data_IF_726095439860
#
_entry.id   IF_726095439860
#
_cell.length_a   1.000
_cell.length_b   1.000
_cell.length_c   1.000
_cell.angle_alpha   90.00
_cell.angle_beta   90.00
_cell.angle_gamma   90.00
#
_symmetry.space_group_name_H-M   'P 1'
#
loop_
_entity.id
_entity.type
_entity.pdbx_description
1 polymer ?
#
# COMPACT_ATOMS: atom_id res chain seq x y z
N UNK A 1 -42.34 29.10 -17.08
CA UNK A 1 -40.76 29.03 -17.35
C UNK A 1 -39.96 28.17 -16.06
N UNK A 2 -40.05 26.63 -15.69
CA UNK A 2 -38.93 25.98 -15.29
C UNK A 2 -38.70 25.10 -15.77
N UNK A 3 -38.86 25.07 -16.95
CA UNK A 3 -38.53 23.58 -17.74
C UNK A 3 -36.84 23.56 -18.39
N UNK A 4 -36.43 24.93 -18.22
CA UNK A 4 -35.16 25.65 -19.27
C UNK A 4 -34.09 25.57 -18.56
N UNK A 5 -34.48 25.37 -16.86
CA UNK A 5 -33.18 25.33 -16.21
C UNK A 5 -32.41 24.75 -15.82
N UNK A 6 -33.56 23.23 -15.45
CA UNK A 6 -32.92 21.69 -15.11
C UNK A 6 -31.91 21.19 -15.93
N UNK A 7 -31.97 21.49 -16.99
CA UNK A 7 -31.15 21.19 -18.97
C UNK A 7 -29.77 21.48 -17.96
N UNK A 8 -29.58 22.96 -18.30
CA UNK A 8 -28.26 23.11 -17.85
C UNK A 8 -27.31 22.92 -16.63
N UNK A 9 -28.51 22.57 -15.45
CA UNK A 9 -27.35 22.00 -14.68
C UNK A 9 -27.18 21.12 -14.52
N UNK A 10 -27.45 19.58 -15.90
CA UNK A 10 -27.09 18.48 -15.74
C UNK A 10 -25.85 18.31 -16.49
N UNK A 11 -25.75 19.42 -18.05
CA UNK A 11 -24.65 19.26 -18.37
C UNK A 11 -23.73 19.65 -17.74
N UNK A 12 -23.66 20.75 -17.19
CA UNK A 12 -22.33 21.59 -16.01
C UNK A 12 -21.75 20.22 -15.77
N UNK A 13 -22.80 19.24 -14.65
CA UNK A 13 -22.11 18.89 -13.89
C UNK A 13 -21.25 17.52 -14.55
N UNK A 14 -21.92 17.61 -16.11
CA UNK A 14 -21.28 16.09 -16.81
C UNK A 14 -20.02 16.41 -17.36
N UNK A 15 -19.89 17.70 -17.41
CA UNK A 15 -18.69 18.11 -17.93
C UNK A 15 -17.47 18.82 -16.90
N UNK A 16 -17.84 19.01 -15.65
CA UNK A 16 -17.39 19.10 -14.30
C UNK A 16 -16.46 17.45 -14.40
N UNK A 17 -17.69 16.61 -14.76
CA UNK A 17 -17.16 14.97 -14.10
C UNK A 17 -16.12 14.52 -15.02
N UNK A 18 -16.37 14.76 -16.27
CA UNK A 18 -15.48 14.47 -17.30
C UNK A 18 -13.92 14.98 -17.29
N UNK A 19 -14.25 16.29 -16.88
CA UNK A 19 -13.14 17.08 -16.55
C UNK A 19 -11.88 16.36 -15.00
N UNK A 20 -12.40 16.15 -14.46
CA UNK A 20 -12.05 15.30 -13.30
C UNK A 20 -11.41 14.06 -13.68
N UNK A 21 -12.03 13.03 -14.44
CA UNK A 21 -11.96 11.65 -14.96
C UNK A 21 -10.48 12.24 -15.34
N UNK A 22 -10.41 13.33 -16.50
CA UNK A 22 -9.10 13.43 -17.88
C UNK A 22 -8.17 13.91 -16.95
N UNK A 23 -8.51 14.58 -15.65
CA UNK A 23 -6.83 15.03 -14.89
C UNK A 23 -6.97 14.07 -14.04
N UNK A 24 -7.25 13.04 -13.33
CA UNK A 24 -6.99 11.99 -12.42
C UNK A 24 -5.98 10.84 -13.85
N UNK A 25 -6.50 10.68 -14.64
CA UNK A 25 -5.53 9.85 -15.77
C UNK A 25 -4.10 10.61 -16.07
N UNK A 26 -4.28 11.82 -15.86
CA UNK A 26 -3.41 12.26 -15.98
C UNK A 26 -1.76 12.62 -14.90
N UNK A 27 -2.58 12.79 -13.63
CA UNK A 27 -1.87 12.27 -12.60
C UNK A 27 -1.58 10.79 -12.79
N UNK A 28 -2.33 9.70 -13.08
CA UNK A 28 -2.22 8.56 -13.10
C UNK A 28 -0.51 7.75 -13.69
N UNK A 29 -1.23 8.75 -15.25
CA UNK A 29 0.01 8.12 -16.41
C UNK A 29 1.32 9.34 -16.23
N UNK A 30 1.62 10.12 -15.41
CA UNK A 30 2.39 10.67 -14.96
C UNK A 30 3.38 10.27 -14.02
N UNK A 31 2.12 9.33 -12.95
CA UNK A 31 3.05 8.41 -11.63
C UNK A 31 3.86 7.39 -12.11
N UNK A 32 3.43 6.94 -13.02
CA UNK A 32 3.48 5.26 -13.47
C UNK A 32 5.15 5.75 -14.21
N UNK A 33 5.14 6.84 -15.11
CA UNK A 33 6.12 7.53 -16.07
C UNK A 33 7.41 7.57 -15.04
N UNK A 34 7.01 8.48 -13.71
CA UNK A 34 7.74 8.53 -12.37
C UNK A 34 8.90 7.37 -11.81
N UNK A 35 7.69 6.30 -11.53
CA UNK A 35 8.37 5.73 -10.50
C UNK A 35 9.15 4.33 -11.72
N UNK A 36 8.76 3.98 -12.52
CA UNK A 36 9.60 3.37 -13.80
C UNK A 36 11.17 3.94 -13.90
N UNK A 37 10.45 5.86 -14.58
CA UNK A 37 11.80 6.37 -14.34
C UNK A 37 13.05 6.51 -12.88
N UNK A 38 12.59 6.42 -11.71
CA UNK A 38 12.92 6.40 -10.77
C UNK A 38 13.81 4.97 -10.46
N UNK A 39 12.90 3.94 -10.56
CA UNK A 39 13.69 2.47 -10.91
C UNK A 39 14.74 2.34 -11.61
N UNK A 40 14.64 2.53 -12.87
CA UNK A 40 15.46 2.30 -13.35
C UNK A 40 16.80 3.15 -13.66
N UNK A 41 16.74 4.64 -12.50
CA UNK A 41 17.84 5.87 -12.21
C UNK A 41 18.63 4.68 -11.15
N UNK A 42 17.83 4.20 -10.01
CA UNK A 42 18.52 4.03 -8.99
C UNK A 42 19.09 2.59 -9.32
N UNK A 43 18.18 1.52 -10.19
CA UNK A 43 19.52 0.41 -10.79
C UNK A 43 20.62 0.66 -11.20
N UNK A 44 20.56 1.92 -12.50
CA UNK A 44 22.07 2.39 -13.11
C UNK A 44 22.97 3.06 -12.47
N UNK A 45 22.27 3.83 -11.30
CA UNK A 45 22.95 4.40 -10.26
C UNK A 45 24.24 3.20 -9.19
N UNK A 46 23.00 2.02 -8.58
CA UNK A 46 23.68 1.24 -7.97
C UNK A 46 24.85 0.22 -9.32
N UNK A 47 24.44 0.09 -10.58
CA UNK A 47 25.29 -0.90 -11.44
C UNK A 47 26.66 0.47 -11.59
N UNK A 48 26.13 1.59 -11.60
CA UNK A 48 27.98 2.26 -11.67
C UNK A 48 28.66 2.03 -10.51
N UNK A 49 27.78 2.25 -9.50
CA UNK A 49 28.18 2.34 -8.24
C UNK A 49 29.40 0.55 -7.92
N UNK A 50 29.15 -0.11 -8.57
CA UNK A 50 29.52 -1.69 -8.11
C UNK A 50 30.89 -1.84 -9.84
N UNK A 51 30.83 -0.88 -10.56
CA UNK A 51 31.79 -1.34 -11.88
C UNK A 51 33.23 -1.41 -10.96
N UNK A 52 33.64 -1.01 -10.01
CA UNK A 52 35.02 -1.05 -9.40
C UNK A 52 34.94 -2.22 -8.17
N UNK A 53 34.25 -2.84 -7.90
CA UNK A 53 34.43 -3.92 -6.62
C UNK A 53 34.79 -5.43 -7.35
N UNK A 54 35.41 -6.06 -7.13
CA UNK A 54 36.01 -7.40 -7.29
C UNK A 54 35.04 -8.29 -7.88
N UNK A 55 34.49 -8.89 -8.61
CA UNK A 55 33.68 -9.88 -9.17
C UNK A 55 33.28 -11.04 -8.59
N UNK A 56 34.15 -11.63 -7.70
CA UNK A 56 34.28 -12.41 -6.81
C UNK A 56 33.07 -12.87 -5.77
N UNK A 57 32.26 -11.63 -5.74
CA UNK A 57 31.62 -11.39 -4.36
C UNK A 57 30.46 -11.12 -4.24
N UNK A 58 29.34 -10.84 -6.06
CA UNK A 58 28.58 -10.34 -6.30
C UNK A 58 27.22 -11.70 -6.34
N UNK A 59 26.54 -12.27 -5.54
CA UNK A 59 25.62 -13.31 -5.85
C UNK A 59 24.70 -13.49 -7.03
N UNK A 60 25.16 -14.14 -8.08
CA UNK A 60 24.66 -13.73 -9.13
C UNK A 60 23.37 -14.78 -8.87
N UNK A 61 22.06 -14.29 -9.69
CA UNK A 61 20.54 -14.83 -9.54
C UNK A 61 20.37 -16.14 -10.17
N UNK A 62 21.63 -16.56 -10.58
CA UNK A 62 21.45 -17.97 -11.36
C UNK A 62 21.61 -19.00 -9.93
N UNK A 63 22.41 -18.68 -9.28
CA UNK A 63 22.74 -19.53 -7.96
C UNK A 63 21.68 -20.13 -6.74
N UNK A 64 20.46 -19.46 -7.10
CA UNK A 64 19.04 -19.94 -6.35
C UNK A 64 18.21 -21.21 -6.83
N UNK A 65 19.45 -21.60 -7.66
CA UNK A 65 19.01 -23.05 -8.29
C UNK A 65 19.34 -24.39 -7.32
N UNK A 66 18.27 -24.66 -6.53
CA UNK A 66 17.92 -25.97 -6.42
C UNK A 66 18.53 -26.57 -5.05
N UNK A 67 18.95 -26.44 -3.40
CA UNK A 67 18.95 -26.98 -3.03
C UNK A 67 18.23 -27.48 -1.49
N UNK A 68 17.75 -28.42 -1.56
CA UNK A 68 16.68 -28.82 -0.68
C UNK A 68 17.54 -28.35 1.14
N UNK A 69 16.91 -27.32 2.00
CA UNK A 69 17.72 -27.06 3.14
C UNK A 69 17.20 -25.44 3.54
N UNK A 70 15.96 -25.23 3.82
CA UNK A 70 15.44 -24.03 4.57
C UNK A 70 16.05 -22.85 3.84
N UNK A 71 15.27 -21.89 3.71
CA UNK A 71 14.91 -20.61 3.37
C UNK A 71 14.51 -19.45 4.68
N UNK A 72 14.79 -20.43 5.82
CA UNK A 72 14.03 -19.52 7.44
C UNK A 72 14.46 -18.81 7.48
N UNK A 73 14.96 -17.80 6.88
CA UNK A 73 15.27 -16.45 7.52
C UNK A 73 15.09 -14.99 6.98
N UNK A 74 14.55 -14.09 7.75
CA UNK A 74 14.21 -12.86 7.21
C UNK A 74 15.65 -12.21 6.22
N UNK A 75 15.61 -12.13 5.03
CA UNK A 75 17.25 -11.34 4.49
C UNK A 75 16.93 -10.09 3.90
N UNK A 76 17.07 -9.38 4.92
CA UNK A 76 17.18 -7.97 4.69
C UNK A 76 17.97 -6.77 3.68
N UNK A 77 18.39 -7.16 2.99
CA UNK A 77 19.07 -7.33 2.05
C UNK A 77 18.68 -7.61 0.94
N UNK A 78 17.70 -8.03 0.74
CA UNK A 78 16.37 -8.65 -0.63
C UNK A 78 15.34 -7.22 0.11
N UNK A 79 14.95 -7.87 0.92
CA UNK A 79 13.53 -6.74 1.25
C UNK A 79 13.35 -5.53 1.83
N UNK A 80 14.68 -5.05 2.02
CA UNK A 80 15.10 -3.77 2.95
C UNK A 80 14.95 -4.15 4.71
N UNK A 81 15.03 -2.46 4.99
CA UNK A 81 14.55 -2.97 6.49
C UNK A 81 12.96 -2.90 7.19
N UNK A 82 12.65 -3.24 8.44
CA UNK A 82 11.44 -3.13 8.49
C UNK A 82 11.01 -1.44 8.63
N UNK A 83 9.96 -1.06 8.23
CA UNK A 83 9.68 0.42 8.02
C UNK A 83 9.22 0.49 9.57
N UNK A 84 9.58 1.69 10.26
CA UNK A 84 9.63 2.45 11.31
C UNK A 84 7.87 2.93 11.88
N UNK A 85 7.76 3.39 12.79
CA UNK A 85 6.28 4.13 13.28
C UNK A 85 6.12 5.28 12.58
N UNK A 86 7.27 6.02 12.15
CA UNK A 86 7.23 7.48 11.19
C UNK A 86 6.73 7.15 10.02
N UNK A 87 6.62 5.92 9.13
CA UNK A 87 6.18 5.52 8.34
C UNK A 87 4.40 5.54 8.40
N UNK A 88 4.32 5.00 9.54
CA UNK A 88 2.56 4.99 9.34
C UNK A 88 1.96 6.51 10.05
N UNK A 89 2.88 7.38 10.58
CA UNK A 89 2.26 8.07 11.19
C UNK A 89 2.44 9.20 9.56
N UNK A 90 1.70 9.04 8.84
CA UNK A 90 1.18 9.62 7.74
C UNK A 90 -0.08 9.97 7.26
N UNK A 91 -0.79 10.65 6.77
CA UNK A 91 -1.72 11.03 6.34
C UNK A 91 -2.61 9.52 5.86
N UNK A 92 -4.48 9.40 5.45
CA UNK A 92 -4.11 7.77 5.41
C UNK A 92 -4.13 7.88 3.78
N UNK A 93 -4.46 8.72 2.84
CA UNK A 93 -4.88 8.58 1.01
C UNK A 93 -3.20 8.31 0.83
N UNK A 94 -2.13 9.21 1.86
CA UNK A 94 -0.88 9.40 1.17
C UNK A 94 -0.46 8.03 1.83
N UNK A 95 -0.72 7.41 2.87
CA UNK A 95 -0.20 6.28 3.58
C UNK A 95 -0.78 5.17 2.61
N UNK A 96 -2.01 4.91 1.95
CA UNK A 96 -2.42 4.01 1.37
C UNK A 96 -1.89 3.98 0.11
N UNK A 97 -1.32 4.85 -0.59
CA UNK A 97 -0.31 5.05 -1.78
C UNK A 97 1.30 4.82 -1.38
N UNK A 98 1.79 4.79 -0.32
CA UNK A 98 3.18 4.86 -0.11
C UNK A 98 2.93 3.32 0.31
N UNK A 99 1.98 2.70 0.46
CA UNK A 99 1.99 1.15 1.24
C UNK A 99 2.23 0.20 -0.53
N UNK A 100 1.96 0.74 -1.48
CA UNK A 100 1.78 0.15 -2.23
C UNK A 100 3.61 -0.01 -2.96
N UNK A 101 3.68 -1.43 -3.43
CA UNK A 101 4.92 -1.77 -3.47
C UNK A 101 5.98 -2.13 -2.68
N UNK A 102 5.35 -1.92 -1.04
CA UNK A 102 6.32 -2.39 -0.16
C UNK A 102 5.64 -3.93 0.30
N UNK A 103 6.67 -4.36 0.99
CA UNK A 103 6.46 -5.84 1.24
C UNK A 103 5.89 -6.47 2.76
N UNK A 104 4.41 -7.05 2.54
CA UNK A 104 4.14 -7.57 3.51
C UNK A 104 4.91 -8.91 4.26
N UNK A 105 5.66 -9.46 5.27
CA UNK A 105 6.64 -10.27 5.80
C UNK A 105 5.58 -10.49 6.77
N UNK A 106 5.38 -12.10 6.83
CA UNK A 106 4.28 -12.63 7.91
C UNK A 106 5.38 -14.12 8.35
N UNK A 107 6.41 -14.03 8.95
CA UNK A 107 7.04 -14.98 10.04
C UNK A 107 5.67 -16.40 10.51
N UNK A 108 6.05 -17.29 10.06
CA UNK A 108 5.01 -18.58 10.49
C UNK A 108 5.47 -19.31 11.95
N UNK A 109 4.78 -19.85 12.58
CA UNK A 109 5.18 -20.66 14.08
C UNK A 109 5.65 -21.64 13.15
N UNK A 110 6.15 -22.23 12.25
CA UNK A 110 6.85 -23.45 11.79
C UNK A 110 8.58 -22.19 11.68
N UNK A 111 8.61 -21.32 11.72
CA UNK A 111 9.46 -20.41 11.39
C UNK A 111 10.14 -19.78 10.31
N UNK A 112 9.55 -19.75 9.40
CA UNK A 112 8.66 -19.81 7.42
C UNK A 112 8.55 -18.34 7.38
N UNK A 113 9.26 -18.16 6.98
CA UNK A 113 8.61 -16.67 6.48
C UNK A 113 8.43 -16.36 5.12
N UNK A 114 7.19 -15.74 5.00
CA UNK A 114 6.19 -15.65 3.78
C UNK A 114 6.20 -14.17 3.07
N UNK A 115 6.36 -13.96 1.91
CA UNK A 115 6.34 -12.46 1.47
C UNK A 115 4.85 -12.31 0.78
N UNK A 116 4.93 -11.09 0.50
CA UNK A 116 3.36 -9.99 -0.44
C UNK A 116 3.84 -9.09 -0.88
N UNK A 117 4.35 -8.38 -2.14
CA UNK A 117 3.86 -7.26 -1.98
C UNK A 117 3.10 -7.01 -2.32
N UNK A 118 2.60 -5.95 -1.73
CA UNK A 118 1.23 -4.92 -1.67
C UNK A 118 0.69 -4.28 -2.67
N UNK A 119 -0.07 -4.42 -4.01
CA UNK A 119 -0.34 -4.00 -5.16
C UNK A 119 -2.05 -3.44 -5.00
N UNK A 120 -2.33 -3.70 -3.83
CA UNK A 120 -3.98 -2.92 -3.77
C UNK A 120 -4.08 -2.69 -2.49
N UNK A 121 -4.79 -1.45 -2.43
CA UNK A 121 -4.91 -0.83 -0.79
C UNK A 121 -6.44 0.32 -1.22
N UNK A 122 -6.88 0.26 0.14
CA UNK A 122 -7.72 1.15 -0.13
C UNK A 122 -8.34 1.80 1.61
N UNK A 123 -8.09 3.11 1.42
CA UNK A 123 -8.34 4.13 2.32
C UNK A 123 -9.90 4.57 3.03
N UNK A 124 -9.92 4.17 3.93
CA UNK A 124 -11.11 5.07 4.88
C UNK A 124 -10.69 5.98 6.10
N UNK A 125 -11.07 6.89 5.78
CA UNK A 125 -10.78 8.30 6.09
C UNK A 125 -11.88 8.53 7.56
N UNK A 126 -11.54 7.67 8.28
CA UNK A 126 -12.34 8.02 9.73
C UNK A 126 -13.90 8.28 9.63
N UNK A 127 -13.65 9.42 10.64
CA UNK A 127 -15.14 9.87 11.28
C UNK A 127 -16.48 10.61 10.12
N UNK A 128 -15.42 10.94 9.20
CA UNK A 128 -16.08 11.61 7.52
C UNK A 128 -16.71 10.78 6.49
N UNK A 129 -16.10 9.50 6.51
CA UNK A 129 -16.06 8.61 5.69
C UNK A 129 -17.04 7.60 6.25
N UNK A 130 -18.58 7.26 5.12
CA UNK A 130 -19.38 6.87 5.39
C UNK A 130 -19.75 5.06 5.70
N UNK A 131 -18.43 4.68 4.46
CA UNK A 131 -17.82 3.66 4.21
C UNK A 131 -16.89 3.00 5.43
N UNK A 132 -16.34 4.00 6.37
CA UNK A 132 -15.96 3.38 7.55
C UNK A 132 -16.13 2.82 8.57
N UNK A 133 -15.83 2.26 9.09
CA UNK A 133 -16.75 1.32 10.85
C UNK A 133 -16.14 2.46 11.58
N UNK A 134 -15.44 3.37 11.74
CA UNK A 134 -15.30 4.98 12.29
C UNK A 134 -16.08 5.69 12.46
N UNK A 135 -17.26 6.07 11.06
CA UNK A 135 -17.91 6.97 10.84
C UNK A 135 -18.85 7.43 11.60
N UNK A 136 -18.64 8.59 11.71
CA UNK A 136 -19.29 9.61 12.94
C UNK A 136 -18.77 9.43 14.18
N UNK A 137 -17.23 8.99 14.35
CA UNK A 137 -16.44 9.11 15.81
C UNK A 137 -16.90 7.54 16.26
N UNK A 138 -17.48 6.39 15.88
CA UNK A 138 -17.46 5.30 16.22
C UNK A 138 -16.73 4.65 16.89
N UNK A 139 -16.57 4.74 18.33
CA UNK A 139 -15.69 3.82 18.60
C UNK A 139 -16.25 2.63 19.24
N UNK A 140 -15.85 1.39 19.33
CA UNK A 140 -16.33 0.31 19.67
C UNK A 140 -15.03 -0.63 20.38
N UNK A 141 -15.33 -1.42 21.15
CA UNK A 141 -14.00 -2.54 21.69
C UNK A 141 -13.74 -3.44 20.19
N UNK A 142 -14.33 -3.77 18.82
CA UNK A 142 -13.80 -3.44 17.87
C UNK A 142 -13.52 -2.73 16.75
N UNK A 143 -13.61 -1.74 17.11
CA UNK A 143 -12.91 -0.38 16.62
C UNK A 143 -11.90 0.31 16.72
N UNK A 144 -11.56 0.15 18.72
CA UNK A 144 -10.32 0.48 18.87
C UNK A 144 -8.91 0.49 18.38
N UNK A 145 -8.62 -0.41 17.64
CA UNK A 145 -7.51 -0.68 16.91
C UNK A 145 -7.08 0.51 15.81
N UNK A 146 -8.44 1.14 15.22
CA UNK A 146 -8.35 2.30 14.50
C UNK A 146 -8.14 2.99 15.27
N UNK A 147 -7.67 3.72 16.39
CA UNK A 147 -8.25 4.81 17.06
C UNK A 147 -6.50 4.98 18.17
N UNK A 148 -5.86 3.78 17.79
CA UNK A 148 -4.45 3.36 18.25
C UNK A 148 -3.57 3.93 17.78
N UNK A 149 -1.95 3.93 18.27
CA UNK A 149 -0.95 4.70 17.41
C UNK A 149 -0.96 4.36 16.05
N UNK A 150 -0.69 5.81 15.03
CA UNK A 150 -0.37 4.54 13.70
C UNK A 150 0.87 3.54 13.12
N UNK A 151 -0.05 2.46 12.53
CA UNK A 151 0.95 1.64 12.22
C UNK A 151 0.55 0.54 12.83
N UNK A 152 -1.04 0.61 13.54
CA UNK A 152 -1.66 -0.58 14.69
C UNK A 152 -2.27 -1.45 13.93
N UNK A 153 -2.27 -2.84 13.67
CA UNK A 153 -2.72 -3.84 12.59
C UNK A 153 -4.26 -3.46 13.59
N UNK A 154 -5.37 -3.84 12.36
CA UNK A 154 -6.83 -3.75 12.84
C UNK A 154 -7.24 -4.46 12.34
N UNK A 155 -7.41 -6.05 12.55
CA UNK A 155 -7.83 -7.35 12.06
C UNK A 155 -9.59 -7.25 12.32
N UNK A 156 -10.33 -7.47 11.48
CA UNK A 156 -11.83 -8.04 11.59
C UNK A 156 -12.50 -8.79 11.10
N UNK A 157 -13.30 -9.97 11.56
CA UNK A 157 -14.21 -10.75 10.81
C UNK A 157 -15.08 -9.69 10.53
N UNK A 158 -15.52 -10.72 9.03
CA UNK A 158 -16.39 -10.24 8.10
C UNK A 158 -17.23 -11.55 7.64
N UNK A 159 -18.48 -11.58 7.26
CA UNK A 159 -19.41 -12.49 6.92
C UNK A 159 -19.27 -13.75 7.45
N UNK A 160 -19.00 -14.11 8.78
CA UNK A 160 -18.67 -15.25 9.43
C UNK A 160 -17.65 -15.69 8.90
N UNK A 161 -16.64 -15.81 8.00
CA UNK A 161 -15.95 -16.33 7.73
C UNK A 161 -14.78 -16.12 6.74
N UNK A 162 -14.33 -14.74 6.89
CA UNK A 162 -13.06 -13.69 6.60
C UNK A 162 -12.49 -13.21 7.25
N UNK A 163 -11.64 -12.38 7.46
CA UNK A 163 -10.65 -11.44 7.95
C UNK A 163 -10.59 -10.61 6.77
N UNK A 164 -10.53 -9.19 7.14
CA UNK A 164 -9.77 -8.26 6.81
C UNK A 164 -8.79 -7.34 7.51
N UNK A 165 -7.79 -7.52 7.41
CA UNK A 165 -6.37 -6.62 7.75
C UNK A 165 -6.20 -4.85 7.15
N UNK A 166 -5.62 -4.47 8.10
CA UNK A 166 -6.14 -3.26 7.84
C UNK A 166 -4.75 -2.45 8.80
N UNK A 167 -4.54 -1.21 8.50
CA UNK A 167 -2.84 -0.88 9.00
C UNK A 167 -3.94 0.64 9.44
N UNK A 168 -3.88 1.14 11.10
CA UNK A 168 -4.23 2.75 11.06
C UNK A 168 -3.02 3.93 10.73
N UNK A 169 -3.45 4.73 10.92
CA UNK A 169 -3.03 5.65 10.11
C UNK A 169 -2.91 6.91 10.63
N UNK A 170 -2.18 7.95 10.29
CA UNK A 170 -2.10 9.30 11.64
C UNK A 170 -3.62 9.38 12.20
N UNK A 171 -4.30 9.52 11.56
CA UNK A 171 -5.91 10.78 11.65
C UNK A 171 -6.84 9.15 12.27
N UNK A 172 -6.95 9.93 14.01
CA UNK A 172 -7.84 8.97 14.63
C UNK A 172 -9.29 8.74 14.14
N UNK A 173 -8.95 6.73 14.08
CA UNK A 173 -10.41 6.11 13.67
C UNK A 173 -10.12 5.94 11.98
N UNK A 174 -8.99 6.54 11.30
CA UNK A 174 -8.94 6.39 9.79
C UNK A 174 -7.48 4.87 9.41
N UNK A 175 -7.68 4.51 8.77
CA UNK A 175 -7.18 2.89 8.08
C UNK A 175 -6.73 3.19 6.66
N UNK A 176 -5.45 2.02 6.53
CA UNK A 176 -5.62 1.44 5.11
C UNK A 176 -6.34 -0.03 5.07
N UNK A 177 -6.75 -0.36 4.25
CA UNK A 177 -6.69 -1.86 4.09
C UNK A 177 -6.03 -2.28 2.59
N UNK A 178 -5.76 -3.79 3.49
CA UNK A 178 -4.37 -4.12 2.04
C UNK A 178 -5.95 -5.47 1.47
N UNK A 179 -5.37 -5.11 0.74
CA UNK A 179 -6.55 -5.98 -0.78
C UNK A 179 -5.70 -6.89 -1.52
N UNK A 180 -4.78 -6.84 -1.94
CA UNK A 180 -3.81 -8.22 -2.74
C UNK A 180 -2.88 -7.89 -2.83
N UNK A 181 -2.14 -8.53 -2.27
CA UNK A 181 -0.59 -9.28 -2.58
C UNK A 181 -0.06 -10.18 -3.36
N UNK A 182 1.06 -9.58 -4.45
CA UNK A 182 1.84 -10.28 -5.21
C UNK A 182 2.29 -11.06 -4.53
N UNK A 183 2.33 -12.39 -4.61
CA UNK A 183 3.41 -13.55 -4.00
C UNK A 183 4.30 -13.04 -4.34
N UNK A 184 5.42 -13.32 -3.59
CA UNK A 184 6.80 -13.48 -4.25
C UNK A 184 7.95 -14.42 -3.67
N UNK A 185 7.87 -15.52 -3.00
CA UNK A 185 8.28 -16.61 -2.16
C UNK A 185 7.04 -17.09 -1.85
#
# INVERSE_FOLDING_TARGET
>A
MARTKRVNKKENAKTQQQNKAKNKSKYFNKTQSNYAKRTVKYINEQAQSESGKDEKNVPKLASLSSSNGSIASFNPQVFGKRLTRDFFDTPTETLAVALLGKVLCRKTEQGEILYGKIIETEAYLGEIDPACHAYGGKQTARTAPMYAPPGTAYVYFIYGMYHCFNISSKEAGACVLIRALEPLI
#
